data_IF_298864161369
#
_entry.id   IF_298864161369
#
_cell.length_a   1.000
_cell.length_b   1.000
_cell.length_c   1.000
_cell.angle_alpha   90.00
_cell.angle_beta   90.00
_cell.angle_gamma   90.00
#
_symmetry.space_group_name_H-M   'P 1'
#
loop_
_entity.id
_entity.type
_entity.pdbx_description
1 polymer ?
#
# COMPACT_ATOMS: atom_id res chain seq x y z
N UNK A 1 12.07 -0.58 -1.21
CA UNK A 1 10.76 -0.21 -0.26
C UNK A 1 10.22 1.22 -0.59
N UNK A 2 10.92 1.69 -1.57
CA UNK A 2 10.41 3.33 -1.29
C UNK A 2 8.97 3.49 -1.93
N UNK A 3 8.81 2.81 -2.96
CA UNK A 3 7.24 2.86 -3.43
C UNK A 3 6.09 2.63 -2.48
N UNK A 4 6.69 1.23 -1.70
CA UNK A 4 5.60 0.84 -0.57
C UNK A 4 5.44 1.63 0.19
N UNK A 5 6.30 2.33 0.39
CA UNK A 5 6.72 3.09 1.98
C UNK A 5 5.48 4.68 1.31
N UNK A 6 6.00 5.26 -0.20
CA UNK A 6 5.09 6.49 -0.40
C UNK A 6 3.34 6.04 -0.48
N UNK A 7 3.65 4.97 -1.09
CA UNK A 7 2.06 4.68 -1.12
C UNK A 7 1.30 4.06 0.29
N UNK A 8 1.81 3.90 1.82
CA UNK A 8 1.56 3.86 2.81
C UNK A 8 1.34 5.48 2.93
N UNK A 9 1.95 6.14 3.15
CA UNK A 9 2.44 7.82 3.16
C UNK A 9 0.92 8.16 2.54
N UNK A 10 0.73 8.12 1.36
CA UNK A 10 -0.52 8.09 0.75
C UNK A 10 -1.77 7.99 1.66
N UNK A 11 -2.13 7.15 1.76
CA UNK A 11 -2.84 6.59 2.45
C UNK A 11 -3.51 6.92 3.81
N UNK A 12 -2.25 6.99 4.54
CA UNK A 12 -2.32 7.64 5.55
C UNK A 12 -2.63 9.33 5.37
N UNK A 13 -2.47 10.32 4.26
CA UNK A 13 -2.98 11.53 4.10
C UNK A 13 -4.72 11.53 3.87
N UNK A 14 -4.91 10.63 2.87
CA UNK A 14 -6.35 10.15 2.35
C UNK A 14 -7.18 9.80 3.23
N UNK A 15 -6.94 9.30 4.13
CA UNK A 15 -7.77 8.64 5.48
C UNK A 15 -7.56 9.56 6.81
N UNK A 16 -6.80 10.49 6.76
CA UNK A 16 -6.53 11.24 7.55
C UNK A 16 -6.18 10.61 9.40
N UNK A 17 -5.25 9.71 8.64
CA UNK A 17 -5.03 8.62 10.05
C UNK A 17 -3.16 8.39 10.28
N UNK A 18 -3.02 8.71 11.60
CA UNK A 18 -1.25 8.66 11.46
C UNK A 18 -0.71 7.19 11.00
N UNK A 19 0.45 7.39 10.04
CA UNK A 19 0.82 6.26 9.34
C UNK A 19 1.43 5.15 10.67
N UNK A 20 1.85 5.23 11.01
CA UNK A 20 2.18 4.40 12.57
C UNK A 20 1.07 3.61 12.91
N UNK A 21 0.50 3.74 13.06
CA UNK A 21 -1.01 3.27 13.04
C UNK A 21 -1.95 2.66 12.42
N UNK A 22 -1.66 3.20 10.99
CA UNK A 22 -1.90 1.82 9.73
C UNK A 22 -0.64 1.27 8.95
N UNK A 23 0.85 1.25 9.57
CA UNK A 23 1.65 0.30 9.13
C UNK A 23 3.08 0.62 9.39
N UNK A 24 3.56 0.19 10.66
CA UNK A 24 5.27 0.07 10.80
C UNK A 24 5.91 -0.45 9.58
N UNK A 25 6.72 -0.37 9.96
CA UNK A 25 8.11 -1.04 9.08
C UNK A 25 8.04 -2.52 9.68
N UNK A 26 7.57 -2.75 10.19
CA UNK A 26 8.14 -4.29 10.89
C UNK A 26 6.56 -4.95 9.95
N UNK A 27 5.58 -4.20 9.96
CA UNK A 27 4.36 -4.55 9.57
C UNK A 27 4.33 -4.75 8.05
N UNK A 28 5.33 -4.10 7.94
CA UNK A 28 5.76 -3.77 6.24
C UNK A 28 6.35 -5.66 5.73
N UNK A 29 7.12 -5.47 6.43
CA UNK A 29 8.43 -6.59 6.53
C UNK A 29 7.51 -7.76 6.30
N UNK A 30 6.71 -7.90 8.03
CA UNK A 30 5.89 -9.55 7.92
C UNK A 30 4.84 -9.61 6.25
N UNK A 31 4.13 -8.13 6.50
CA UNK A 31 3.56 -8.44 5.31
C UNK A 31 4.24 -9.38 4.05
N UNK A 32 5.07 -8.77 3.52
CA UNK A 32 6.22 -9.11 1.95
C UNK A 32 6.84 -10.37 2.18
N UNK A 33 7.49 -10.81 3.47
CA UNK A 33 7.52 -12.09 3.94
C UNK A 33 6.50 -13.19 3.81
N UNK A 34 5.62 -12.54 3.22
CA UNK A 34 4.06 -13.71 2.82
C UNK A 34 3.71 -14.36 4.56
N UNK A 35 3.93 -13.53 5.57
CA UNK A 35 3.24 -13.69 7.34
C UNK A 35 2.09 -14.43 7.53
N UNK A 36 1.38 -15.01 7.05
CA UNK A 36 0.03 -15.21 7.27
C UNK A 36 -0.92 -14.26 8.40
N UNK A 37 0.12 -14.24 9.60
CA UNK A 37 -0.74 -13.60 10.43
C UNK A 37 0.11 -12.09 10.33
N UNK A 38 0.48 -11.93 9.56
CA UNK A 38 0.43 -9.98 9.54
C UNK A 38 -0.72 -9.28 9.61
N UNK A 39 -0.65 -8.50 10.49
CA UNK A 39 -1.97 -7.67 10.05
C UNK A 39 -1.68 -6.83 8.94
N UNK A 40 -1.20 -6.88 8.26
CA UNK A 40 -1.81 -6.15 6.88
C UNK A 40 -2.17 -7.44 5.99
N UNK A 41 -2.40 -8.48 6.18
CA UNK A 41 -2.99 -9.63 5.56
C UNK A 41 -4.54 -9.86 5.38
N UNK A 42 -5.08 -9.14 6.28
CA UNK A 42 -7.09 -9.38 6.43
C UNK A 42 -7.34 -8.22 7.47
N UNK A 43 -8.30 -8.43 7.74
CA UNK A 43 -9.07 -7.33 8.22
C UNK A 43 -9.30 -5.58 7.52
N UNK A 44 -9.67 -4.79 8.19
CA UNK A 44 -9.40 -3.17 7.26
C UNK A 44 -8.35 -2.72 6.61
N UNK A 45 -7.28 -2.79 7.53
CA UNK A 45 -5.86 -2.77 7.08
C UNK A 45 -5.17 -3.56 6.16
N UNK A 46 -6.08 -4.69 5.61
CA UNK A 46 -5.62 -5.72 4.41
C UNK A 46 -6.61 -4.77 3.29
N UNK A 47 -7.77 -4.55 3.25
CA UNK A 47 -8.13 -3.68 2.51
C UNK A 47 -8.13 -2.66 1.99
N UNK A 48 -7.71 -1.62 3.23
CA UNK A 48 -6.92 -0.41 2.77
C UNK A 48 -5.92 -0.46 2.40
N UNK A 49 -4.54 -1.36 2.91
CA UNK A 49 -3.20 -1.24 2.50
C UNK A 49 -2.47 -2.53 2.02
N UNK A 50 -3.00 -3.60 2.23
CA UNK A 50 -2.73 -4.76 2.13
C UNK A 50 -2.44 -5.65 0.90
N UNK A 51 -3.82 -4.83 -0.07
CA UNK A 51 -3.81 -5.45 -1.17
C UNK A 51 -3.30 -4.43 -2.32
N UNK A 52 -3.42 -3.18 -1.99
CA UNK A 52 -2.70 -2.09 -2.72
C UNK A 52 -1.24 -2.68 -2.73
N UNK A 53 -0.47 -2.84 -1.66
CA UNK A 53 1.04 -3.14 -1.58
C UNK A 53 1.45 -4.87 -2.09
N UNK A 54 0.54 -5.32 -1.76
CA UNK A 54 0.51 -6.61 -2.71
C UNK A 54 0.44 -6.73 -4.23
N UNK A 55 -0.43 -5.60 -4.55
CA UNK A 55 -0.56 -5.60 -6.04
C UNK A 55 0.51 -4.76 -6.79
N UNK A 56 1.27 -4.13 -5.71
CA UNK A 56 2.52 -3.19 -6.48
C UNK A 56 3.78 -4.26 -6.63
N UNK A 57 4.01 -5.22 -5.54
CA UNK A 57 4.78 -5.97 -5.15
C UNK A 57 5.00 -7.06 -6.27
N UNK A 58 3.71 -7.74 -7.05
CA UNK A 58 3.19 -8.45 -7.65
C UNK A 58 3.12 -8.07 -9.10
N UNK A 59 3.51 -6.62 -9.07
CA UNK A 59 3.83 -6.18 -10.88
C UNK A 59 2.26 -6.06 -11.12
N UNK A 60 0.78 -6.06 -10.71
CA UNK A 60 0.02 -5.89 -10.88
C UNK A 60 -0.64 -4.30 -11.07
N UNK A 61 -0.22 -3.08 -9.67
CA UNK A 61 -0.27 -2.15 -10.28
C UNK A 61 1.32 -1.89 -10.24
N UNK A 62 1.42 -0.30 -10.65
CA UNK A 62 1.64 0.79 -10.41
C UNK A 62 0.97 1.64 -9.79
N UNK A 63 2.42 2.94 -9.39
CA UNK A 63 2.13 3.94 -8.83
C UNK A 63 2.23 5.48 -9.70
N UNK A 64 1.06 6.13 -10.21
CA UNK A 64 1.12 7.33 -10.64
C UNK A 64 0.77 8.29 -9.73
N UNK A 65 1.02 9.60 -10.24
CA UNK A 65 0.48 11.12 -9.66
C UNK A 65 -1.17 11.39 -9.97
N UNK A 66 -2.12 11.68 -9.08
CA UNK A 66 -3.29 12.03 -9.22
C UNK A 66 -3.62 13.42 -10.15
N UNK A 67 -2.66 14.16 -10.33
CA UNK A 67 -2.87 15.24 -11.09
C UNK A 67 -3.01 16.64 -10.06
N UNK A 68 -2.95 16.17 -8.58
CA UNK A 68 -2.90 16.93 -7.40
C UNK A 68 -2.09 17.08 -6.85
N UNK A 69 -0.92 16.75 -6.65
CA UNK A 69 0.23 16.73 -5.72
C UNK A 69 0.26 15.73 -4.84
N UNK A 70 -0.83 14.49 -5.19
CA UNK A 70 -0.61 13.40 -4.75
C UNK A 70 -0.80 11.73 -5.89
N UNK A 71 -0.81 10.40 -5.45
CA UNK A 71 -0.16 9.63 -5.91
C UNK A 71 -1.85 8.65 -5.79
N UNK A 72 -2.00 7.83 -6.68
CA UNK A 72 -2.60 6.67 -7.17
C UNK A 72 -2.16 5.48 -7.91
N UNK A 73 -2.92 4.29 -7.09
CA UNK A 73 -2.91 3.13 -7.86
C UNK A 73 -2.94 3.19 -9.21
N UNK A 74 -2.67 2.65 -10.30
CA UNK A 74 -3.45 1.71 -11.37
C UNK A 74 -2.93 0.82 -11.98
N UNK A 75 -3.80 -0.11 -11.80
CA UNK A 75 -3.90 -1.26 -12.71
C UNK A 75 -2.95 -1.50 -13.99
N UNK A 76 -2.08 -2.22 -14.37
CA UNK A 76 -0.94 -2.46 -14.92
C UNK A 76 -1.65 -2.76 -16.96
N UNK A 77 -2.77 -3.25 -16.40
CA UNK A 77 -3.38 -3.89 -17.85
C UNK A 77 -4.01 -2.42 -18.46
N UNK A 78 -4.48 -1.55 -17.64
CA UNK A 78 -4.94 -0.42 -17.88
C UNK A 78 -3.94 1.10 -18.35
N UNK A 79 -2.64 0.40 -18.93
CA UNK A 79 -1.59 0.97 -19.34
C UNK A 79 -1.39 0.91 -21.20
N UNK A 80 -2.85 0.13 -21.37
CA UNK A 80 -2.42 -0.40 -23.06
C UNK A 80 -3.02 0.60 -24.07
#
# INVERSE_FOLDING_TARGET
MALVSAWVSQMARDEAIDTALLATRADLVSLLSGDPASRLASGWRAELLGDGIRSLVEGRAGLTFDGSGGLRLVGVDAVG
#
